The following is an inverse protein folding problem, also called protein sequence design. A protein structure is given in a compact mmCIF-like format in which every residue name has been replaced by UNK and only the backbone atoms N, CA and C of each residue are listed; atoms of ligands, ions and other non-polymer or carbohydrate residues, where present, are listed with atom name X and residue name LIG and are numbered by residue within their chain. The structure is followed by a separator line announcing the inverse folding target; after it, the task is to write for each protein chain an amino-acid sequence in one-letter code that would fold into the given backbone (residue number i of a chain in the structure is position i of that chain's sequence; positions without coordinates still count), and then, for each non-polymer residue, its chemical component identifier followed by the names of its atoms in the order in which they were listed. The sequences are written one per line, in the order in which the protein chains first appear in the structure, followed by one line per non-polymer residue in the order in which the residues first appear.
data_IF_869538550278
#
_entry.id   IF_869538550278
#
_cell.length_a   1.000
_cell.length_b   1.000
_cell.length_c   1.000
_cell.angle_alpha   90.00
_cell.angle_beta   90.00
_cell.angle_gamma   90.00
#
_symmetry.space_group_name_H-M   'P 1'
#
loop_
_entity.id
_entity.type
_entity.pdbx_description
1 polymer ?
#
# COMPACT_ATOMS: atom_id res chain seq x y z
N UNK A 1 -17.12 -30.36 19.58
CA UNK A 1 -15.67 -30.81 19.15
C UNK A 1 -15.31 -30.10 17.95
N UNK A 2 -14.84 -29.08 17.61
CA UNK A 2 -14.88 -28.66 16.16
C UNK A 2 -13.34 -27.95 16.23
N UNK A 3 -12.72 -27.10 17.44
CA UNK A 3 -11.36 -26.81 17.12
C UNK A 3 -10.59 -27.06 16.94
N UNK A 4 -9.87 -28.33 17.00
CA UNK A 4 -8.79 -29.03 16.97
C UNK A 4 -8.40 -29.11 15.30
N UNK A 5 -9.03 -29.29 14.45
CA UNK A 5 -9.04 -29.72 13.03
C UNK A 5 -8.34 -28.46 12.21
N UNK A 6 -8.76 -27.23 12.42
CA UNK A 6 -8.88 -26.17 12.05
C UNK A 6 -7.50 -25.46 12.28
N UNK A 7 -6.78 -25.77 13.65
CA UNK A 7 -5.71 -25.21 14.02
C UNK A 7 -4.52 -26.62 13.29
N UNK A 8 -4.14 -27.42 12.50
CA UNK A 8 -3.64 -28.72 11.99
C UNK A 8 -3.17 -27.95 10.46
N UNK A 9 -4.22 -27.32 10.01
CA UNK A 9 -4.40 -27.08 8.90
C UNK A 9 -3.99 -25.69 8.55
N UNK A 10 -3.93 -24.82 9.56
CA UNK A 10 -3.49 -23.65 9.47
C UNK A 10 -1.89 -23.63 9.89
N UNK A 11 -1.32 -24.27 10.67
CA UNK A 11 0.23 -25.03 11.20
C UNK A 11 0.92 -25.74 9.50
N UNK A 12 0.40 -25.78 9.00
CA UNK A 12 0.89 -26.48 7.37
C UNK A 12 1.14 -25.48 6.55
N UNK A 13 0.46 -24.17 6.28
CA UNK A 13 0.76 -23.20 5.54
C UNK A 13 1.88 -22.43 5.53
N UNK A 14 2.61 -21.90 4.43
CA UNK A 14 3.32 -21.04 4.65
C UNK A 14 3.20 -19.96 5.82
N UNK A 15 3.93 -19.17 6.04
CA UNK A 15 3.84 -18.66 7.43
C UNK A 15 3.60 -17.26 6.96
N UNK A 16 3.31 -16.75 5.78
CA UNK A 16 2.67 -15.34 5.08
C UNK A 16 1.03 -15.51 5.25
N UNK A 17 0.85 -17.22 4.56
CA UNK A 17 -0.40 -17.28 4.09
C UNK A 17 -1.68 -17.44 5.66
N UNK A 18 -0.50 -18.16 6.13
CA UNK A 18 -0.94 -17.98 8.00
C UNK A 18 -1.88 -16.53 8.30
N UNK A 19 -1.15 -15.82 7.88
CA UNK A 19 -1.00 -14.30 9.05
C UNK A 19 -1.97 -13.69 7.93
N UNK A 20 -2.33 -13.83 7.14
CA UNK A 20 -3.45 -13.65 5.49
C UNK A 20 -4.75 -14.62 6.28
N UNK A 21 -4.65 -15.61 5.99
CA UNK A 21 -6.09 -16.06 7.00
C UNK A 21 -6.12 -15.67 8.39
N UNK A 22 -5.30 -15.18 9.51
CA UNK A 22 -5.92 -14.50 10.65
C UNK A 22 -5.92 -13.28 10.69
N UNK A 23 -5.58 -12.51 9.76
CA UNK A 23 -5.82 -11.08 9.31
C UNK A 23 -7.51 -11.28 9.07
N UNK A 24 -8.23 -12.44 8.33
CA UNK A 24 -9.65 -13.00 7.69
C UNK A 24 -9.60 -11.54 6.91
N UNK A 25 -8.76 -11.41 5.55
CA UNK A 25 -8.63 -10.60 4.68
C UNK A 25 -9.33 -11.19 3.45
N UNK A 26 -10.79 -9.86 3.25
CA UNK A 26 -11.97 -10.28 2.63
C UNK A 26 -11.65 -10.20 1.06
N UNK A 27 -11.86 -11.01 0.13
CA UNK A 27 -11.76 -11.26 -1.05
C UNK A 27 -12.14 -9.95 -1.76
N UNK A 28 -12.76 -9.58 -1.56
CA UNK A 28 -13.23 -7.91 -2.59
C UNK A 28 -13.06 -6.84 -1.68
N UNK A 29 -11.93 -6.30 -1.67
CA UNK A 29 -11.28 -4.85 -1.37
C UNK A 29 -12.36 -3.58 -2.61
N UNK A 30 -12.55 -2.65 -1.69
CA UNK A 30 -13.12 -1.54 -2.82
C UNK A 30 -11.70 -0.84 -3.75
N UNK A 31 -12.15 -0.54 -4.89
CA UNK A 31 -11.36 0.36 -5.47
C UNK A 31 -10.52 1.46 -5.01
N UNK A 32 -9.32 1.32 -4.43
CA UNK A 32 -8.43 2.89 -3.61
C UNK A 32 -8.10 3.56 -4.65
N UNK A 33 -8.68 4.79 -4.33
CA UNK A 33 -7.72 5.84 -4.85
C UNK A 33 -6.60 6.16 -4.40
N UNK A 34 -5.32 6.09 -4.56
CA UNK A 34 -3.92 6.36 -4.31
C UNK A 34 -3.19 7.44 -5.28
N UNK A 35 -2.89 8.77 -4.86
CA UNK A 35 -2.16 9.59 -5.36
C UNK A 35 -0.52 9.65 -4.36
N UNK A 36 0.28 9.84 -5.29
CA UNK A 36 1.84 9.85 -5.05
C UNK A 36 2.06 11.89 -5.42
N UNK A 37 2.28 12.22 -4.12
CA UNK A 37 2.89 13.99 -4.16
C UNK A 37 4.62 13.71 -3.68
N UNK A 38 5.29 14.29 -4.48
CA UNK A 38 6.50 14.56 -3.96
C UNK A 38 7.13 16.06 -4.09
N UNK A 39 8.19 16.59 -2.62
CA UNK A 39 8.31 17.34 -2.49
C UNK A 39 9.48 18.20 -3.54
N UNK A 40 8.94 19.28 -4.26
CA UNK A 40 9.78 20.21 -5.03
C UNK A 40 10.08 20.97 -5.02
N UNK A 41 11.63 21.68 -4.27
CA UNK A 41 11.73 22.88 -3.68
C UNK A 41 10.96 23.28 -2.87
N UNK A 42 9.59 23.46 -2.54
CA UNK A 42 9.27 24.31 -1.70
C UNK A 42 7.46 23.99 -1.12
N UNK A 43 7.25 23.03 -2.44
CA UNK A 43 5.94 22.90 -2.40
C UNK A 43 5.72 21.35 -3.00
N UNK A 44 4.59 20.69 -2.72
CA UNK A 44 4.18 19.52 -3.06
C UNK A 44 3.69 19.47 -4.13
N UNK A 45 3.96 18.45 -5.07
CA UNK A 45 3.41 18.22 -5.92
C UNK A 45 3.14 16.73 -6.85
N UNK A 46 1.94 17.03 -6.97
CA UNK A 46 1.38 15.61 -7.71
C UNK A 46 2.02 15.03 -8.74
N UNK A 47 2.66 13.31 -8.80
CA UNK A 47 3.48 13.23 -9.76
C UNK A 47 2.65 11.91 -10.59
N UNK A 48 1.86 11.53 -9.65
CA UNK A 48 1.43 9.86 -10.15
C UNK A 48 0.12 9.54 -9.05
N UNK A 49 -0.78 8.85 -9.86
CA UNK A 49 -2.12 8.45 -9.37
C UNK A 49 -2.69 7.10 -9.86
N UNK A 50 -3.40 6.13 -8.94
CA UNK A 50 -3.60 4.92 -9.31
C UNK A 50 -4.88 4.86 -8.82
N UNK A 51 -5.94 4.14 -9.89
CA UNK A 51 -7.03 3.57 -9.69
C UNK A 51 -7.24 2.44 -10.26
N UNK A 52 -6.82 1.49 -9.90
CA UNK A 52 -6.55 -0.20 -10.54
C UNK A 52 -5.30 0.24 -11.39
N UNK A 53 -5.59 0.93 -12.56
CA UNK A 53 -4.30 1.30 -13.14
C UNK A 53 -3.72 2.84 -12.93
N UNK A 54 -2.17 2.66 -13.34
CA UNK A 54 -1.34 3.66 -13.17
C UNK A 54 -1.76 4.95 -14.31
N UNK A 55 -1.35 6.37 -13.86
CA UNK A 55 -1.38 7.20 -14.66
C UNK A 55 -0.16 8.16 -13.84
N UNK A 56 0.16 8.63 -14.75
CA UNK A 56 1.71 9.61 -14.06
C UNK A 56 1.80 11.13 -14.74
N UNK A 57 1.79 11.88 -13.96
CA UNK A 57 2.46 13.41 -14.72
C UNK A 57 3.56 13.51 -15.92
N UNK A 58 2.79 13.65 -17.05
CA UNK A 58 3.84 14.16 -18.43
C UNK A 58 4.81 15.22 -18.00
N UNK A 59 6.26 15.22 -18.69
CA UNK A 59 6.62 16.34 -18.26
C UNK A 59 6.81 17.78 -18.71
N UNK A 60 6.13 18.47 -18.09
CA UNK A 60 5.71 20.43 -17.88
C UNK A 60 4.53 20.09 -17.39
N UNK A 61 4.21 18.74 -16.72
CA UNK A 61 2.80 19.49 -15.63
C UNK A 61 2.31 19.19 -16.37
N UNK A 62 1.37 19.73 -17.55
CA UNK A 62 0.15 19.85 -18.04
C UNK A 62 -0.82 19.14 -18.56
N UNK A 63 -0.35 17.52 -18.55
CA UNK A 63 -0.61 15.97 -19.03
C UNK A 63 -0.44 15.11 -18.15
N UNK A 64 -1.62 14.25 -18.29
CA UNK A 64 -1.70 12.76 -17.60
C UNK A 64 -1.15 11.66 -18.48
N UNK A 65 -0.20 10.88 -18.71
CA UNK A 65 0.02 9.57 -18.74
C UNK A 65 -1.37 8.68 -19.60
N UNK A 66 -1.53 7.85 -20.52
CA UNK A 66 -2.54 6.77 -20.72
C UNK A 66 -2.70 5.75 -18.88
N UNK A 67 -3.74 5.69 -18.48
CA UNK A 67 -3.81 4.46 -17.69
C UNK A 67 -3.12 2.96 -18.23
N UNK A 68 -2.09 2.68 -17.41
CA UNK A 68 -1.27 1.76 -17.99
C UNK A 68 -1.23 0.69 -16.63
N UNK A 69 -0.62 -0.77 -16.34
CA UNK A 69 -0.31 -1.51 -15.32
C UNK A 69 1.09 -1.04 -14.93
N UNK A 70 0.87 -0.95 -13.55
CA UNK A 70 2.24 -0.32 -12.90
C UNK A 70 3.24 -2.02 -13.15
N UNK A 71 4.73 -1.35 -13.40
CA UNK A 71 5.72 -2.07 -13.31
C UNK A 71 6.57 -1.61 -12.27
N UNK A 72 6.99 -2.19 -11.33
CA UNK A 72 7.40 -1.97 -10.19
C UNK A 72 8.84 -3.18 -10.09
N UNK A 73 10.17 -1.81 -9.50
CA UNK A 73 11.38 -2.89 -9.78
C UNK A 73 11.65 -3.49 -8.30
N UNK A 74 12.14 -4.55 -8.36
CA UNK A 74 12.74 -5.63 -7.07
C UNK A 74 13.39 -4.52 -6.24
N UNK A 75 14.54 -4.08 -6.68
CA UNK A 75 14.89 -2.64 -5.71
C UNK A 75 14.47 -2.12 -4.84
N UNK A 76 13.27 -1.20 -5.77
CA UNK A 76 12.13 -0.64 -4.48
C UNK A 76 10.96 -1.32 -3.83
N UNK A 77 10.82 -2.57 -4.02
CA UNK A 77 10.18 -3.35 -3.48
C UNK A 77 10.87 -4.25 -2.13
N UNK A 78 12.15 -4.28 -2.34
CA UNK A 78 13.03 -4.29 -0.88
C UNK A 78 13.23 -3.43 0.03
N UNK A 79 13.36 -2.38 -0.67
CA UNK A 79 13.50 -0.95 0.13
C UNK A 79 12.33 -0.33 0.83
N UNK A 80 11.14 -0.80 0.12
CA UNK A 80 9.71 -0.52 0.96
C UNK A 80 9.23 -1.42 2.03
N UNK A 81 9.86 -2.83 1.76
CA UNK A 81 10.06 -4.10 3.08
C UNK A 81 10.50 -3.59 4.32
N UNK A 82 11.88 -3.16 3.67
CA UNK A 82 12.85 -2.40 4.50
C UNK A 82 12.11 -1.27 5.47
N UNK A 83 11.57 -0.08 4.86
CA UNK A 83 10.97 0.78 5.57
C UNK A 83 9.80 0.43 6.11
N UNK A 84 9.03 -0.81 6.12
CA UNK A 84 7.76 -1.35 6.90
C UNK A 84 8.57 -1.86 8.20
N UNK A 85 9.24 -2.58 7.93
CA UNK A 85 10.41 -3.54 8.87
C UNK A 85 10.81 -2.51 10.15
N UNK A 86 11.45 -0.98 9.72
CA UNK A 86 12.29 -0.29 10.28
C UNK A 86 11.18 0.94 10.56
N UNK A 87 10.10 1.08 10.11
CA UNK A 87 9.96 2.52 9.82
C UNK A 87 8.26 2.48 11.38
N UNK A 88 8.01 3.85 11.43
CA UNK A 88 6.98 3.66 12.35
C UNK A 88 5.38 3.79 12.13
N UNK A 89 4.99 2.41 12.64
CA UNK A 89 3.49 2.09 11.93
C UNK A 89 2.58 2.69 13.22
N UNK A 90 1.49 3.34 12.78
CA UNK A 90 0.53 4.35 13.51
C UNK A 90 -0.68 3.98 13.28
N UNK A 91 -1.47 3.17 13.84
CA UNK A 91 -2.88 2.33 13.53
C UNK A 91 -3.71 3.37 14.34
N UNK A 92 -5.16 3.70 14.40
CA UNK A 92 -6.38 4.22 15.14
C UNK A 92 -5.53 5.54 15.69
N UNK A 93 -4.93 6.62 14.65
CA UNK A 93 -4.61 7.59 15.50
C UNK A 93 -6.37 8.15 14.96
N UNK A 94 -6.93 9.23 15.73
CA UNK A 94 -7.78 10.09 16.74
C UNK A 94 -7.76 11.39 15.72
N UNK A 95 -6.26 11.63 14.72
CA UNK A 95 -6.25 12.97 14.33
C UNK A 95 -7.12 13.01 13.09
N UNK A 96 -7.14 13.81 11.88
CA UNK A 96 -7.98 13.81 11.24
C UNK A 96 -7.19 14.57 10.11
N UNK A 97 -6.69 15.88 10.16
CA UNK A 97 -5.75 17.15 9.96
C UNK A 97 -4.40 16.77 9.80
N UNK A 98 -3.69 17.53 8.48
CA UNK A 98 -2.33 17.06 8.26
C UNK A 98 -1.30 18.05 8.99
N UNK A 99 -1.86 19.26 9.70
CA UNK A 99 -1.01 19.75 11.00
C UNK A 99 -0.69 18.60 12.02
N UNK A 100 -1.86 18.01 12.43
CA UNK A 100 -1.99 17.38 13.61
C UNK A 100 -1.68 15.94 13.57
N UNK A 101 -0.82 15.12 12.59
CA UNK A 101 -0.74 14.18 12.21
C UNK A 101 0.99 14.40 12.04
N UNK A 102 1.70 15.00 11.50
CA UNK A 102 3.20 15.73 11.55
C UNK A 102 3.98 16.09 12.53
#
# INVERSE_FOLDING_TARGET
MSKRHDSIELASLAPGTRVMFLLKEKSELPALFTEMGELGGNEWRETARWVKFEEDVEQGGNRWSKPHVAALSLHALFQLRNCIIQGLFLTELEHTDLPTIV
#
